data_IF_749448831846
#
_entry.id   IF_749448831846
#
_cell.length_a   1.000
_cell.length_b   1.000
_cell.length_c   1.000
_cell.angle_alpha   90.00
_cell.angle_beta   90.00
_cell.angle_gamma   90.00
#
_symmetry.space_group_name_H-M   'P 1'
#
loop_
_entity.id
_entity.type
_entity.pdbx_description
1 polymer ?
#
# COMPACT_ATOMS: atom_id res chain seq x y z
N UNK A 1 4.40 -16.17 12.65
CA UNK A 1 4.20 -16.78 11.69
C UNK A 1 4.27 -17.53 11.49
N UNK A 2 3.25 -18.57 11.43
CA UNK A 2 3.69 -20.00 11.33
C UNK A 2 3.02 -20.77 10.28
N UNK A 3 3.84 -21.68 9.92
CA UNK A 3 3.74 -22.50 8.28
C UNK A 3 2.97 -23.65 9.38
N UNK A 4 1.35 -23.87 8.72
CA UNK A 4 0.75 -24.82 9.06
C UNK A 4 0.96 -26.43 8.60
N UNK A 5 0.84 -26.93 9.76
CA UNK A 5 1.03 -28.89 9.21
C UNK A 5 -0.16 -28.69 8.80
N UNK A 6 0.33 -29.97 7.41
CA UNK A 6 -0.56 -30.65 6.22
C UNK A 6 -1.94 -31.34 7.43
N UNK A 7 -2.78 -30.39 7.57
CA UNK A 7 -4.36 -30.63 6.98
C UNK A 7 -5.41 -30.23 6.09
N UNK A 8 -5.91 -31.22 5.65
CA UNK A 8 -6.61 -30.41 4.37
C UNK A 8 -8.18 -29.94 4.84
N UNK A 9 -8.11 -28.82 5.02
CA UNK A 9 -9.03 -27.92 5.11
C UNK A 9 -8.70 -26.61 4.57
N UNK A 10 -8.88 -25.81 3.59
CA UNK A 10 -9.13 -24.57 3.20
C UNK A 10 -9.38 -23.57 4.22
N UNK A 11 -8.42 -22.77 5.15
CA UNK A 11 -9.12 -21.34 5.82
C UNK A 11 -8.59 -20.58 5.09
N UNK A 12 -9.67 -19.84 5.09
CA UNK A 12 -9.37 -18.22 4.60
C UNK A 12 -8.55 -17.58 5.52
N UNK A 13 -7.49 -17.00 4.75
CA UNK A 13 -6.83 -16.15 5.40
C UNK A 13 -7.36 -14.84 5.32
N UNK A 14 -7.81 -14.33 6.50
CA UNK A 14 -8.04 -12.85 6.81
C UNK A 14 -6.59 -11.89 6.46
N UNK A 15 -7.06 -10.68 5.83
CA UNK A 15 -5.86 -9.70 5.08
C UNK A 15 -4.86 -9.35 5.80
N UNK A 16 -4.28 -10.22 5.85
CA UNK A 16 -2.65 -9.59 6.71
C UNK A 16 -1.73 -8.78 5.75
N UNK A 17 -1.36 -7.86 5.98
CA UNK A 17 -0.32 -7.15 5.23
C UNK A 17 0.94 -8.20 5.09
N UNK A 18 1.23 -8.82 4.39
CA UNK A 18 2.72 -9.42 3.64
C UNK A 18 3.64 -8.64 3.82
N UNK A 19 3.91 -8.42 4.23
CA UNK A 19 5.76 -7.57 4.37
C UNK A 19 6.63 -8.53 3.39
N UNK A 20 6.49 -8.61 2.22
CA UNK A 20 8.19 -8.55 1.75
C UNK A 20 8.49 -9.94 1.55
N UNK A 21 7.79 -11.05 0.84
CA UNK A 21 7.96 -12.03 0.28
C UNK A 21 8.05 -12.27 -1.62
N UNK A 22 9.25 -12.55 -2.29
CA UNK A 22 9.06 -12.51 -3.28
C UNK A 22 8.63 -13.83 -3.87
N UNK A 23 7.34 -13.44 -4.68
CA UNK A 23 6.37 -14.58 -5.24
C UNK A 23 6.82 -14.38 -6.62
N UNK A 24 7.68 -15.52 -6.91
CA UNK A 24 7.46 -15.78 -8.33
C UNK A 24 6.48 -17.85 -8.27
N UNK A 25 5.10 -17.35 -8.84
CA UNK A 25 4.37 -18.44 -9.12
C UNK A 25 4.51 -19.61 -9.96
N UNK A 26 4.58 -19.85 -10.65
CA UNK A 26 4.36 -21.22 -11.32
C UNK A 26 3.44 -22.10 -11.35
N UNK A 27 2.88 -22.42 -12.74
CA UNK A 27 1.82 -23.52 -12.69
C UNK A 27 2.05 -24.58 -13.64
N UNK A 28 2.24 -25.44 -13.34
CA UNK A 28 2.04 -27.41 -13.75
C UNK A 28 0.74 -27.72 -14.09
N UNK A 29 -0.19 -27.66 -15.52
CA UNK A 29 -0.96 -28.75 -15.18
C UNK A 29 -0.63 -30.48 -15.12
N UNK A 30 -1.48 -30.73 -14.09
CA UNK A 30 -1.25 -32.37 -13.42
C UNK A 30 -2.25 -33.09 -13.98
N UNK A 31 -1.53 -33.86 -15.03
CA UNK A 31 -2.99 -35.22 -15.42
C UNK A 31 -3.46 -35.68 -14.76
N UNK A 32 -4.91 -35.75 -15.45
CA UNK A 32 -5.97 -36.54 -14.07
C UNK A 32 -5.60 -37.91 -13.69
N UNK A 33 -5.59 -38.53 -12.96
CA UNK A 33 -4.59 -39.55 -12.50
C UNK A 33 -4.75 -39.87 -10.79
N UNK A 34 -4.68 -40.94 -10.26
CA UNK A 34 -4.74 -41.50 -8.80
C UNK A 34 -3.53 -41.35 -7.95
N UNK A 35 -2.72 -40.05 -8.71
CA UNK A 35 -1.33 -40.26 -7.61
C UNK A 35 -1.02 -38.61 -7.45
N UNK A 36 -2.25 -37.88 -6.90
CA UNK A 36 -2.19 -36.58 -6.96
C UNK A 36 -1.31 -35.97 -6.12
N UNK A 37 -0.76 -36.66 -4.82
CA UNK A 37 -0.32 -35.78 -3.94
C UNK A 37 1.51 -35.98 -4.05
N UNK A 38 1.72 -37.72 -4.42
CA UNK A 38 3.33 -37.34 -5.46
C UNK A 38 3.30 -36.39 -6.39
N UNK A 39 2.72 -36.50 -7.40
CA UNK A 39 2.82 -35.67 -8.83
C UNK A 39 3.05 -34.11 -8.04
N UNK A 40 1.99 -33.32 -7.29
CA UNK A 40 2.34 -32.20 -7.07
C UNK A 40 3.61 -32.02 -6.17
N UNK A 41 4.27 -33.13 -5.45
CA UNK A 41 5.51 -33.09 -4.66
C UNK A 41 6.73 -33.24 -5.61
N UNK A 42 6.61 -34.07 -7.17
CA UNK A 42 7.16 -34.38 -7.59
C UNK A 42 7.39 -32.93 -8.89
N UNK A 43 6.26 -32.42 -8.61
CA UNK A 43 6.29 -30.91 -9.57
C UNK A 43 6.78 -30.04 -9.48
N UNK A 44 6.62 -30.02 -7.56
CA UNK A 44 7.46 -28.88 -6.63
C UNK A 44 9.05 -28.99 -6.84
N UNK A 45 9.51 -29.98 -6.41
CA UNK A 45 10.68 -31.06 -6.75
C UNK A 45 11.87 -30.28 -8.11
N UNK A 46 10.87 -30.67 -8.95
CA UNK A 46 11.33 -30.15 -10.46
C UNK A 46 11.36 -28.28 -10.80
N UNK A 47 10.59 -27.87 -9.30
CA UNK A 47 10.53 -26.26 -9.97
C UNK A 47 11.99 -25.97 -9.11
N UNK A 48 12.83 -26.16 -8.70
CA UNK A 48 14.22 -26.17 -7.61
C UNK A 48 13.40 -25.68 -6.40
N UNK A 49 13.63 -25.41 -4.94
CA UNK A 49 13.13 -24.94 -3.88
C UNK A 49 11.81 -24.32 -3.93
N UNK A 50 11.19 -24.73 -4.83
CA UNK A 50 9.51 -24.09 -4.84
C UNK A 50 8.79 -25.13 -4.23
N UNK A 51 8.04 -24.78 -2.99
CA UNK A 51 7.27 -24.96 -1.91
C UNK A 51 6.03 -25.49 -3.00
N UNK A 52 4.94 -26.39 -2.88
CA UNK A 52 3.53 -26.18 -3.16
C UNK A 52 2.82 -25.51 -2.59
N UNK A 53 1.87 -24.56 -3.19
CA UNK A 53 1.02 -23.35 -1.56
C UNK A 53 -0.28 -23.88 -2.24
N UNK A 54 -0.70 -24.39 -2.86
CA UNK A 54 -2.39 -24.71 -3.41
C UNK A 54 -2.43 -25.36 -4.51
N UNK A 55 -3.45 -25.14 -4.93
CA UNK A 55 -3.94 -26.01 -6.46
C UNK A 55 -5.43 -25.49 -6.89
N UNK A 56 -5.96 -25.58 -8.04
CA UNK A 56 -7.53 -25.99 -8.36
C UNK A 56 -7.50 -27.48 -8.91
N UNK A 57 -7.90 -28.48 -8.04
CA UNK A 57 -7.82 -29.95 -8.21
C UNK A 57 -9.09 -30.10 -9.62
N UNK A 58 -10.01 -28.65 -9.84
CA UNK A 58 -11.12 -28.88 -10.55
C UNK A 58 -10.41 -28.51 -12.00
N UNK A 59 -9.40 -27.52 -11.92
CA UNK A 59 -8.87 -27.26 -13.08
C UNK A 59 -7.38 -28.23 -13.49
N UNK A 60 -7.23 -28.92 -12.75
CA UNK A 60 -5.73 -29.91 -12.40
C UNK A 60 -4.18 -29.22 -12.97
N UNK A 61 -4.51 -28.24 -11.55
CA UNK A 61 -3.56 -27.13 -11.45
C UNK A 61 -2.98 -26.88 -10.26
N UNK A 62 -1.71 -27.38 -9.82
CA UNK A 62 -0.64 -26.77 -8.98
C UNK A 62 -0.13 -25.86 -9.09
N UNK A 63 0.26 -24.66 -7.74
CA UNK A 63 1.18 -23.54 -7.51
C UNK A 63 2.05 -24.15 -6.77
N UNK A 64 3.46 -23.38 -7.22
CA UNK A 64 4.41 -23.49 -6.51
C UNK A 64 5.11 -22.05 -6.66
N UNK A 65 5.76 -21.52 -5.14
CA UNK A 65 6.67 -20.74 -4.97
C UNK A 65 7.56 -20.80 -4.68
N UNK A 66 8.42 -20.02 -5.60
CA UNK A 66 9.74 -20.09 -5.46
C UNK A 66 9.98 -18.99 -4.51
N UNK A 67 11.20 -19.23 -3.76
CA UNK A 67 11.50 -17.81 -2.73
C UNK A 67 13.19 -17.44 -2.93
N UNK A 68 13.96 -16.20 -2.82
CA UNK A 68 15.02 -16.18 -3.23
C UNK A 68 15.57 -16.16 -1.78
N UNK A 69 14.87 -16.43 -0.76
CA UNK A 69 15.95 -16.43 0.77
C UNK A 69 15.95 -17.65 1.32
N UNK A 70 15.16 -18.68 0.34
CA UNK A 70 15.13 -20.21 0.83
C UNK A 70 16.65 -20.31 0.93
N UNK A 71 17.04 -21.68 1.96
CA UNK A 71 18.34 -21.32 2.55
C UNK A 71 19.47 -20.72 2.90
N UNK A 72 19.07 -19.68 3.00
CA UNK A 72 20.02 -18.09 2.89
C UNK A 72 19.41 -17.37 4.33
N UNK A 73 18.45 -18.19 5.64
CA UNK A 73 18.08 -17.46 6.67
C UNK A 73 19.36 -17.59 7.49
N UNK A 74 19.86 -18.09 7.74
CA UNK A 74 21.22 -18.16 8.61
C UNK A 74 22.02 -17.01 8.45
N UNK A 75 22.64 -17.17 7.06
CA UNK A 75 23.05 -16.06 6.43
C UNK A 75 22.80 -14.44 6.72
N UNK A 76 21.37 -14.11 6.47
CA UNK A 76 20.30 -12.84 6.59
C UNK A 76 20.28 -12.89 8.38
N UNK A 77 20.16 -13.85 9.40
CA UNK A 77 20.45 -13.18 10.22
C UNK A 77 21.55 -12.85 10.62
N UNK A 78 22.86 -13.71 10.55
CA UNK A 78 24.61 -13.41 11.08
C UNK A 78 24.62 -11.59 10.20
N UNK A 79 23.94 -11.46 8.89
CA UNK A 79 23.77 -10.28 8.67
C UNK A 79 23.13 -9.34 9.79
N UNK A 80 22.46 -9.59 9.65
CA UNK A 80 21.13 -8.75 10.85
C UNK A 80 22.00 -8.43 11.97
N UNK A 81 22.64 -9.27 13.19
CA UNK A 81 23.30 -9.53 14.19
C UNK A 81 24.78 -8.72 14.35
N UNK A 82 25.92 -9.09 12.84
CA UNK A 82 26.69 -8.45 13.18
C UNK A 82 26.70 -6.89 12.27
N UNK A 83 25.12 -6.53 11.93
CA UNK A 83 25.59 -5.16 11.23
C UNK A 83 26.01 -3.77 12.63
N UNK A 84 25.29 -4.68 13.30
CA UNK A 84 25.97 -3.53 14.66
C UNK A 84 27.14 -3.10 15.36
N UNK A 85 28.10 -4.50 14.47
CA UNK A 85 29.32 -4.44 14.65
C UNK A 85 30.16 -3.66 13.61
N UNK A 86 29.77 -3.49 12.52
CA UNK A 86 30.11 -2.52 11.79
C UNK A 86 30.66 -1.12 12.20
N UNK A 87 31.64 -0.52 12.01
CA UNK A 87 32.77 1.14 12.00
C UNK A 87 32.56 1.99 10.76
N UNK A 88 31.66 1.32 9.82
CA UNK A 88 31.15 2.36 9.04
C UNK A 88 30.34 2.10 7.77
N UNK A 89 30.19 2.52 7.09
CA UNK A 89 29.30 2.77 5.83
C UNK A 89 29.54 1.07 5.21
N UNK A 90 30.85 1.19 4.50
CA UNK A 90 31.20 0.03 3.67
C UNK A 90 30.59 -1.37 4.74
N UNK A 91 31.21 -1.57 5.89
CA UNK A 91 31.51 -2.57 6.67
C UNK A 91 29.70 -2.62 6.83
N UNK A 92 29.13 -1.86 6.97
CA UNK A 92 27.42 -2.09 7.68
C UNK A 92 26.84 -2.49 6.15
N UNK A 93 27.28 -2.01 5.07
CA UNK A 93 26.71 -2.32 3.65
C UNK A 93 27.03 -3.92 3.49
N UNK A 94 28.18 -4.31 3.62
CA UNK A 94 28.64 -5.64 3.43
C UNK A 94 27.83 -6.62 4.54
N UNK A 95 27.34 -6.21 5.41
CA UNK A 95 26.66 -7.02 6.18
C UNK A 95 25.21 -6.64 5.84
N UNK A 96 24.85 -6.23 4.98
CA UNK A 96 23.02 -5.94 4.44
C UNK A 96 23.03 -6.67 3.10
N UNK A 97 24.05 -6.79 2.60
CA UNK A 97 24.60 -7.76 1.12
C UNK A 97 23.81 -9.28 1.93
N UNK A 98 24.45 -9.66 3.21
CA UNK A 98 23.80 -10.99 3.54
C UNK A 98 22.33 -11.09 3.52
N UNK A 99 21.48 -10.02 3.50
CA UNK A 99 19.87 -10.02 4.23
C UNK A 99 19.67 -11.07 2.59
N UNK A 100 18.96 -11.89 2.61
CA UNK A 100 17.67 -12.14 1.75
C UNK A 100 16.90 -11.62 1.90
N UNK A 101 16.19 -11.15 2.85
CA UNK A 101 15.13 -10.78 3.20
C UNK A 101 14.74 -9.38 2.81
N UNK A 102 13.62 -8.80 2.05
CA UNK A 102 13.36 -7.50 1.53
C UNK A 102 12.84 -6.50 2.57
N UNK A 103 13.71 -5.92 2.92
CA UNK A 103 13.87 -5.34 4.16
C UNK A 103 14.51 -3.40 3.95
N UNK A 104 14.10 -2.53 4.38
CA UNK A 104 14.93 -0.84 5.02
C UNK A 104 15.51 -1.22 5.58
N UNK A 105 16.58 -0.75 5.33
CA UNK A 105 17.29 -0.40 6.71
C UNK A 105 18.32 0.72 6.52
N UNK A 106 18.43 0.80 7.83
CA UNK A 106 19.01 2.67 7.75
C UNK A 106 20.56 2.35 8.59
N UNK A 107 21.52 3.59 8.30
CA UNK A 107 22.89 3.60 8.98
C UNK A 107 22.65 5.34 9.29
N UNK A 108 23.44 5.44 10.42
CA UNK A 108 23.80 6.62 10.96
C UNK A 108 24.98 6.49 11.39
N UNK A 109 26.16 7.25 11.45
CA UNK A 109 27.10 7.48 12.32
C UNK A 109 27.21 8.51 13.28
N UNK A 110 28.01 8.89 14.02
CA UNK A 110 28.63 9.71 15.02
C UNK A 110 29.70 10.79 13.90
N UNK A 111 29.75 10.59 12.72
CA UNK A 111 30.36 11.61 12.24
C UNK A 111 29.55 12.60 11.12
N UNK A 112 28.11 12.67 11.49
CA UNK A 112 26.97 12.45 10.44
C UNK A 112 26.43 12.14 9.37
N UNK A 113 27.05 10.79 9.06
CA UNK A 113 26.81 10.26 7.84
C UNK A 113 25.14 9.39 7.99
N UNK A 114 24.62 9.14 6.87
CA UNK A 114 23.36 8.40 6.76
C UNK A 114 23.77 7.61 5.45
N UNK A 115 22.68 6.46 5.69
CA UNK A 115 22.80 5.85 4.69
C UNK A 115 21.31 5.19 4.67
N UNK A 116 21.15 4.54 3.39
CA UNK A 116 19.68 3.87 3.09
C UNK A 116 20.09 2.61 2.02
N UNK A 117 19.81 1.64 2.50
CA UNK A 117 19.43 0.53 1.72
C UNK A 117 18.04 -0.60 1.15
N UNK A 118 17.64 -0.91 0.44
CA UNK A 118 16.44 -1.92 0.09
C UNK A 118 17.23 -3.42 0.26
N UNK A 119 17.59 -3.79 1.21
CA UNK A 119 17.73 -5.31 1.33
C UNK A 119 17.08 -6.35 0.35
N UNK A 120 17.64 -7.40 0.47
CA UNK A 120 17.14 -8.94 -0.26
C UNK A 120 17.61 -8.97 -1.59
N UNK A 121 17.65 -9.97 -2.08
CA UNK A 121 17.69 -11.24 -3.05
C UNK A 121 16.85 -10.74 -3.90
N UNK A 122 17.50 -10.16 -5.17
CA UNK A 122 16.15 -10.12 -6.46
C UNK A 122 16.24 -11.18 -7.45
N UNK A 123 15.43 -11.84 -8.09
CA UNK A 123 15.59 -12.88 -9.12
C UNK A 123 15.82 -12.22 -10.62
N UNK A 124 16.80 -12.33 -11.18
CA UNK A 124 17.03 -12.01 -12.66
C UNK A 124 15.95 -12.85 -13.52
N UNK A 125 14.46 -11.96 -13.72
CA UNK A 125 13.52 -12.47 -14.12
C UNK A 125 13.66 -12.65 -15.99
N UNK A 126 12.75 -13.26 -16.83
CA UNK A 126 12.82 -13.46 -18.08
C UNK A 126 12.63 -12.59 -18.90
N UNK A 127 12.65 -11.87 -19.76
CA UNK A 127 11.42 -11.17 -20.51
C UNK A 127 10.61 -11.51 -20.70
N UNK A 128 8.93 -10.34 -20.36
CA UNK A 128 7.78 -10.80 -20.87
C UNK A 128 7.11 -11.31 -19.41
N UNK A 129 7.85 -11.49 -18.17
CA UNK A 129 7.17 -12.19 -17.71
C UNK A 129 6.23 -10.83 -16.62
N UNK A 130 5.12 -10.93 -16.35
CA UNK A 130 4.43 -9.77 -15.78
C UNK A 130 3.86 -10.46 -14.19
N UNK A 131 4.89 -9.40 -13.34
CA UNK A 131 5.12 -9.95 -12.15
C UNK A 131 3.57 -10.31 -11.22
N UNK A 132 2.30 -9.81 -12.15
CA UNK A 132 0.98 -10.17 -11.44
C UNK A 132 0.52 -10.84 -11.45
N UNK A 133 1.35 -12.00 -12.33
CA UNK A 133 0.04 -13.29 -12.61
C UNK A 133 1.37 -14.40 -12.54
N UNK A 134 0.46 -15.46 -12.39
CA UNK A 134 1.74 -17.00 -12.07
C UNK A 134 2.30 -17.46 -13.73
N UNK A 135 3.01 -17.99 -13.73
CA UNK A 135 3.91 -18.61 -14.65
C UNK A 135 3.61 -19.99 -15.02
N UNK A 136 3.74 -20.73 -16.47
CA UNK A 136 4.03 -21.63 -16.55
C UNK A 136 4.98 -22.57 -15.77
N UNK A 137 4.89 -23.89 -15.09
CA UNK A 137 5.58 -24.34 -14.57
C UNK A 137 6.56 -25.01 -15.77
N UNK A 138 6.74 -24.59 -16.84
CA UNK A 138 7.61 -25.08 -17.76
C UNK A 138 9.25 -25.16 -17.83
N UNK A 139 9.66 -24.23 -17.06
CA UNK A 139 11.17 -24.05 -16.80
C UNK A 139 11.27 -22.82 -17.46
N UNK A 140 10.52 -22.82 -18.31
CA UNK A 140 10.60 -21.15 -19.66
C UNK A 140 11.02 -19.82 -19.07
N UNK A 141 10.37 -19.84 -17.94
CA UNK A 141 10.25 -18.33 -17.27
C UNK A 141 10.85 -18.66 -16.00
N UNK A 142 11.73 -19.50 -15.64
CA UNK A 142 12.75 -19.80 -14.41
C UNK A 142 13.69 -18.75 -14.29
N UNK A 143 14.02 -18.21 -13.33
CA UNK A 143 14.79 -16.88 -12.95
C UNK A 143 15.58 -17.14 -13.49
N UNK A 144 17.18 -16.53 -14.08
CA UNK A 144 18.24 -16.88 -14.71
C UNK A 144 19.75 -17.01 -13.74
N UNK A 145 18.92 -16.29 -12.72
CA UNK A 145 20.66 -15.96 -11.47
C UNK A 145 19.16 -14.86 -10.63
N UNK A 146 20.15 -14.73 -9.76
CA UNK A 146 20.37 -13.10 -8.63
C UNK A 146 20.55 -12.23 -9.51
N UNK A 147 20.33 -10.78 -9.33
CA UNK A 147 20.37 -9.93 -9.24
C UNK A 147 21.51 -9.82 -8.27
N UNK A 148 23.01 -8.68 -8.89
CA UNK A 148 23.98 -8.51 -8.22
C UNK A 148 23.86 -7.31 -6.83
N UNK A 149 23.81 -7.33 -5.88
CA UNK A 149 23.35 -6.36 -4.52
C UNK A 149 23.64 -5.10 -4.86
N UNK A 150 24.66 -4.91 -5.92
CA UNK A 150 25.16 -3.13 -6.29
C UNK A 150 23.36 -2.84 -6.79
N UNK A 151 22.77 -3.64 -6.97
CA UNK A 151 21.49 -3.43 -8.10
C UNK A 151 20.46 -2.62 -7.40
N UNK A 152 21.00 -3.34 -5.94
CA UNK A 152 19.52 -2.82 -5.07
C UNK A 152 19.27 -1.30 -4.51
N UNK A 153 17.97 -0.90 -4.52
CA UNK A 153 18.04 0.39 -4.53
C UNK A 153 18.71 0.71 -2.90
N UNK A 154 19.99 2.02 -2.85
CA UNK A 154 20.79 2.46 -2.12
C UNK A 154 21.10 3.65 -2.26
N UNK A 155 21.04 4.51 -1.17
CA UNK A 155 21.77 5.69 -1.15
C UNK A 155 22.71 6.02 0.27
N UNK A 156 23.97 6.67 -0.09
CA UNK A 156 24.72 7.35 1.29
C UNK A 156 24.93 8.73 1.31
N UNK A 157 24.79 9.62 2.19
CA UNK A 157 24.56 10.83 2.12
C UNK A 157 24.03 11.35 1.27
N UNK A 158 22.73 11.18 1.01
CA UNK A 158 21.72 12.28 -0.08
C UNK A 158 21.82 13.36 -0.01
N UNK A 159 22.29 14.50 -1.04
CA UNK A 159 21.62 16.09 -0.90
C UNK A 159 20.92 16.53 0.27
N UNK A 160 19.47 15.78 0.57
CA UNK A 160 18.37 16.51 1.15
C UNK A 160 19.01 16.18 2.31
N UNK A 161 19.72 15.72 2.68
CA UNK A 161 20.26 15.49 4.19
C UNK A 161 19.79 14.86 5.26
N UNK A 162 18.38 13.89 4.82
CA UNK A 162 17.53 13.30 5.54
C UNK A 162 16.86 11.78 4.27
N UNK A 163 16.52 10.78 5.08
CA UNK A 163 16.17 9.64 4.65
C UNK A 163 14.26 9.19 5.44
N UNK A 164 13.53 9.00 4.39
CA UNK A 164 11.97 9.40 5.01
C UNK A 164 12.26 8.00 4.36
N UNK A 165 10.73 7.01 4.89
CA UNK A 165 10.49 6.18 4.48
C UNK A 165 8.86 5.60 5.39
N UNK A 166 7.56 5.67 4.50
CA UNK A 166 6.58 5.22 5.25
C UNK A 166 5.92 4.00 4.62
N UNK A 167 6.51 3.33 4.21
CA UNK A 167 6.03 2.17 3.53
C UNK A 167 6.10 2.63 2.02
N UNK A 168 6.66 3.09 1.08
CA UNK A 168 6.52 4.00 0.04
C UNK A 168 7.70 3.23 -1.04
N UNK A 169 7.96 2.98 -2.24
CA UNK A 169 8.51 2.26 -3.43
C UNK A 169 10.11 2.83 -2.63
N UNK A 170 11.12 1.74 -2.73
CA UNK A 170 12.43 2.01 -2.27
C UNK A 170 13.09 2.99 -3.01
N UNK A 171 12.66 3.43 -4.26
CA UNK A 171 13.26 4.68 -5.27
C UNK A 171 12.22 4.92 -6.64
N UNK A 172 12.60 5.75 -6.95
CA UNK A 172 11.49 6.04 -8.86
C UNK A 172 11.95 5.09 -9.47
N UNK A 173 10.80 4.65 -10.01
CA UNK A 173 10.71 3.46 -10.96
C UNK A 173 11.57 2.62 -10.76
N UNK A 174 11.40 1.69 -9.60
CA UNK A 174 11.86 0.74 -9.07
C UNK A 174 10.85 -0.65 -9.38
N UNK A 175 11.30 -1.43 -10.43
CA UNK A 175 10.30 -2.63 -10.67
C UNK A 175 10.01 -3.24 -9.16
N UNK A 176 8.86 -3.35 -8.89
CA UNK A 176 8.52 -3.99 -7.74
C UNK A 176 8.78 -5.32 -7.65
N UNK A 177 9.13 -6.07 -7.27
CA UNK A 177 9.53 -7.35 -7.36
C UNK A 177 8.83 -8.12 -6.10
N UNK A 178 8.06 -7.49 -5.20
CA UNK A 178 7.33 -7.97 -4.39
C UNK A 178 5.52 -7.42 -4.17
N UNK A 179 5.24 -7.45 -5.28
CA UNK A 179 3.83 -7.42 -5.93
C UNK A 179 2.99 -6.12 -5.19
N UNK A 180 3.92 -4.99 -4.50
CA UNK A 180 3.28 -4.13 -3.27
C UNK A 180 2.93 -2.65 -4.51
N UNK A 181 2.60 -3.05 -5.99
CA UNK A 181 2.65 -2.07 -6.84
C UNK A 181 1.46 -1.36 -6.61
N UNK A 182 0.31 -2.51 -5.77
CA UNK A 182 -1.10 -1.90 -5.34
C UNK A 182 -0.75 -0.77 -4.88
N UNK A 183 -0.33 -0.78 -3.72
CA UNK A 183 -0.08 0.06 -2.49
C UNK A 183 1.02 1.15 -2.97
N UNK A 184 1.26 1.11 -4.29
CA UNK A 184 2.37 2.19 -4.55
C UNK A 184 1.94 3.26 -5.13
N UNK A 185 2.27 4.72 -5.55
CA UNK A 185 0.96 5.81 -6.60
C UNK A 185 1.70 6.82 -5.71
N UNK A 186 1.31 7.91 -6.95
CA UNK A 186 1.76 9.43 -6.72
C UNK A 186 0.88 9.96 -5.57
N UNK A 187 -0.18 9.04 -4.90
CA UNK A 187 -0.83 10.07 -3.98
C UNK A 187 -0.59 8.77 -2.29
N UNK A 188 0.59 9.59 -1.89
CA UNK A 188 1.03 8.45 -1.02
C UNK A 188 1.21 9.45 0.51
N UNK A 189 1.15 9.03 1.55
CA UNK A 189 1.58 9.54 3.02
C UNK A 189 3.09 10.01 3.54
N UNK A 190 4.15 9.70 2.33
CA UNK A 190 5.06 10.25 3.08
C UNK A 190 5.20 11.45 2.24
N UNK A 191 4.44 12.05 1.12
CA UNK A 191 4.05 13.54 0.76
C UNK A 191 4.33 14.39 1.62
N UNK A 192 3.52 13.82 3.39
CA UNK A 192 3.20 14.85 4.26
C UNK A 192 4.43 14.66 5.47
N UNK A 193 5.38 13.40 5.35
CA UNK A 193 6.21 13.13 5.91
C UNK A 193 7.49 14.04 5.49
N UNK A 194 7.48 14.44 3.74
CA UNK A 194 8.90 15.12 3.47
C UNK A 194 8.29 16.56 3.66
N UNK A 195 7.17 17.10 3.31
CA UNK A 195 6.77 18.28 3.56
C UNK A 195 7.35 18.90 5.22
N UNK A 196 6.89 18.03 5.83
CA UNK A 196 6.57 18.18 7.13
C UNK A 196 8.42 18.41 7.49
N UNK A 197 9.51 17.94 7.03
CA UNK A 197 11.18 17.56 7.37
C UNK A 197 11.77 18.66 6.07
N UNK A 198 10.86 18.96 5.37
CA UNK A 198 11.22 20.21 4.46
C UNK A 198 11.25 21.79 4.90
N UNK A 199 10.15 21.80 5.56
CA UNK A 199 9.83 22.82 6.65
C UNK A 199 10.79 23.27 7.79
N UNK A 200 11.26 22.66 7.89
CA UNK A 200 12.47 22.17 9.16
C UNK A 200 13.80 22.31 8.69
N UNK A 201 15.02 22.81 8.76
CA UNK A 201 16.06 22.34 8.15
C UNK A 201 17.17 21.96 9.08
N UNK A 202 16.96 22.13 10.15
CA UNK A 202 17.46 21.28 11.35
C UNK A 202 16.80 20.68 12.45
N UNK A 203 16.49 19.69 13.38
CA UNK A 203 15.33 18.85 14.03
C UNK A 203 16.46 17.87 15.43
N UNK A 204 16.36 18.61 16.32
CA UNK A 204 16.46 17.72 17.17
C UNK A 204 15.90 16.49 17.49
N UNK A 205 16.12 15.50 18.76
CA UNK A 205 14.90 14.68 19.19
C UNK A 205 14.00 15.07 19.17
N UNK A 206 13.84 15.88 20.14
CA UNK A 206 12.23 16.49 20.75
C UNK A 206 11.31 16.72 19.65
N UNK A 207 12.19 17.60 18.65
CA UNK A 207 11.20 18.51 16.93
C UNK A 207 11.24 17.43 16.46
N UNK A 208 12.14 16.45 16.29
CA UNK A 208 11.57 15.12 15.34
C UNK A 208 10.33 14.75 15.79
N UNK A 209 10.16 14.27 17.35
CA UNK A 209 8.88 13.60 17.91
C UNK A 209 7.47 14.52 17.91
N UNK A 210 8.25 15.61 18.49
CA UNK A 210 6.58 16.35 17.55
C UNK A 210 6.12 16.57 16.40
N UNK A 211 7.32 16.45 15.27
CA UNK A 211 6.63 16.17 14.27
C UNK A 211 6.05 14.78 13.38
N UNK A 212 6.07 13.64 14.08
CA UNK A 212 5.42 12.58 14.11
C UNK A 212 4.19 12.64 14.72
N UNK A 213 3.46 13.07 15.48
CA UNK A 213 1.95 13.37 16.25
C UNK A 213 1.09 14.08 15.33
N UNK A 214 1.86 15.19 14.58
CA UNK A 214 1.07 16.00 13.23
C UNK A 214 0.62 14.93 11.96
N UNK A 215 2.15 14.07 11.84
CA UNK A 215 2.03 13.50 10.54
C UNK A 215 0.95 12.27 10.91
N UNK A 216 1.13 11.75 12.32
CA UNK A 216 0.30 10.59 12.29
C UNK A 216 -1.68 10.48 11.84
N UNK A 217 -1.76 11.71 12.74
CA UNK A 217 -3.07 12.13 12.71
C UNK A 217 -3.45 12.92 11.43
N UNK A 218 -2.09 12.91 10.34
CA UNK A 218 -2.50 14.07 9.15
C UNK A 218 -3.93 13.41 8.25
N UNK A 219 -4.94 13.62 7.93
CA UNK A 219 -5.34 12.95 6.53
C UNK A 219 -5.07 13.47 4.96
N UNK A 220 -4.23 12.86 4.73
CA UNK A 220 -3.36 13.07 3.34
C UNK A 220 -4.36 13.52 2.48
N UNK A 221 -5.42 12.41 2.37
CA UNK A 221 -6.33 12.34 0.92
C UNK A 221 -6.53 13.69 0.70
N UNK A 222 -7.05 14.31 1.41
CA UNK A 222 -7.69 15.63 1.64
C UNK A 222 -7.32 16.74 0.66
N UNK A 223 -5.67 16.43 0.88
CA UNK A 223 -4.92 17.30 -0.18
C UNK A 223 -4.58 16.77 -1.75
N UNK A 224 -4.83 15.47 -1.82
CA UNK A 224 -5.06 14.93 -3.32
C UNK A 224 -6.04 15.29 -4.50
N UNK A 225 -7.33 15.43 -3.42
CA UNK A 225 -8.64 15.34 -4.06
C UNK A 225 -9.32 16.98 -3.61
N UNK A 226 -9.06 17.28 -2.71
CA UNK A 226 -9.88 18.60 -2.07
C UNK A 226 -10.16 19.89 -3.37
N UNK A 227 -8.83 19.96 -4.30
CA UNK A 227 -8.60 20.91 -5.45
C UNK A 227 -9.82 20.11 -6.61
N UNK A 228 -10.12 18.70 -6.90
CA UNK A 228 -10.67 18.33 -7.62
C UNK A 228 -12.38 18.42 -7.49
N UNK A 229 -12.67 18.49 -5.59
CA UNK A 229 -13.91 19.19 -5.31
C UNK A 229 -14.30 20.23 -5.16
N UNK A 230 -13.56 20.90 -5.13
CA UNK A 230 -13.12 22.52 -5.10
C UNK A 230 -13.81 22.79 -6.72
N UNK A 231 -13.24 22.83 -7.41
CA UNK A 231 -13.68 22.60 -8.82
C UNK A 231 -15.25 22.12 -9.05
N UNK A 232 -15.88 21.27 -8.69
CA UNK A 232 -16.88 20.14 -8.93
C UNK A 232 -17.80 21.13 -8.75
N UNK A 233 -17.67 21.83 -7.25
CA UNK A 233 -18.97 22.53 -6.49
C UNK A 233 -18.79 23.94 -7.09
N UNK A 234 -17.81 24.11 -7.38
CA UNK A 234 -17.41 25.71 -7.95
C UNK A 234 -18.65 26.53 -8.76
N UNK A 235 -19.67 25.79 -9.53
CA UNK A 235 -20.76 26.21 -10.12
C UNK A 235 -22.14 26.27 -9.31
N UNK A 236 -22.03 25.53 -8.26
CA UNK A 236 -22.89 25.50 -7.10
C UNK A 236 -23.21 26.76 -6.67
N UNK A 237 -24.79 26.88 -6.46
CA UNK A 237 -25.16 28.07 -5.28
C UNK A 237 -24.61 28.06 -3.49
N UNK A 238 -24.66 29.01 -2.76
CA UNK A 238 -23.62 28.79 -1.78
C UNK A 238 -24.28 28.34 -0.47
N UNK A 239 -25.83 28.15 -0.92
CA UNK A 239 -26.59 27.55 0.29
C UNK A 239 -26.67 25.60 -0.37
N UNK A 240 -26.42 25.08 -1.30
CA UNK A 240 -26.10 24.18 -1.54
C UNK A 240 -24.76 23.05 -0.65
N UNK A 241 -25.34 22.39 -0.46
CA UNK A 241 -25.31 21.14 1.04
C UNK A 241 -23.69 20.53 0.27
N UNK A 242 -23.65 20.16 -0.91
CA UNK A 242 -22.70 19.65 -1.65
C UNK A 242 -21.22 20.45 -1.53
N UNK A 243 -21.70 22.09 -1.36
CA UNK A 243 -20.82 22.89 -1.62
C UNK A 243 -20.48 23.46 -0.02
N UNK A 244 -21.49 23.54 0.67
CA UNK A 244 -20.94 23.53 2.27
C UNK A 244 -20.42 22.62 2.64
N UNK A 245 -20.60 21.17 2.48
CA UNK A 245 -19.24 20.01 2.82
C UNK A 245 -18.05 20.33 2.09
N UNK A 246 -18.00 20.60 1.37
CA UNK A 246 -16.67 21.39 0.69
C UNK A 246 -15.61 22.30 1.40
N UNK A 247 -16.50 23.58 1.54
CA UNK A 247 -16.27 24.58 2.58
C UNK A 247 -15.80 24.11 3.52
N UNK A 248 -16.13 22.95 4.80
CA UNK A 248 -15.84 22.38 5.93
C UNK A 248 -14.64 21.80 5.50
N UNK A 249 -14.25 21.06 4.29
CA UNK A 249 -13.06 20.39 3.71
C UNK A 249 -11.76 21.27 3.69
N UNK A 250 -12.33 22.44 3.22
CA UNK A 250 -11.09 23.65 2.91
C UNK A 250 -10.82 24.68 4.24
N UNK A 251 -11.88 24.15 5.27
CA UNK A 251 -11.03 25.15 6.41
C UNK A 251 -10.79 24.34 7.35
N UNK A 252 -10.88 22.79 7.17
CA UNK A 252 -10.05 21.55 7.87
C UNK A 252 -8.41 21.88 8.15
N UNK A 253 -8.00 21.78 8.92
CA UNK A 253 -6.77 21.79 9.35
C UNK A 253 -6.09 20.04 9.47
N UNK A 254 -6.84 19.41 8.72
CA UNK A 254 -7.50 18.34 8.78
C UNK A 254 -6.32 17.28 9.34
N UNK A 255 -6.48 17.45 10.66
CA UNK A 255 -6.06 16.92 11.48
C UNK A 255 -7.47 15.89 12.14
N UNK A 256 -6.97 14.63 12.42
CA UNK A 256 -7.65 13.46 13.10
C UNK A 256 -7.65 13.71 14.36
N UNK A 257 -7.85 14.71 15.19
CA UNK A 257 -7.81 15.13 16.53
C UNK A 257 -9.09 15.01 17.56
N UNK A 258 -8.94 14.77 18.42
CA UNK A 258 -9.95 14.39 19.67
C UNK A 258 -9.24 15.05 21.06
N UNK A 259 -8.93 16.87 20.51
CA UNK A 259 -8.34 17.78 21.66
C UNK A 259 -9.38 17.81 22.78
N UNK A 260 -10.49 17.44 23.23
CA UNK A 260 -10.95 17.82 24.08
C UNK A 260 -11.30 16.17 24.84
N UNK A 261 -11.26 15.22 24.20
CA UNK A 261 -11.05 13.88 24.73
C UNK A 261 -12.26 13.19 25.08
N UNK A 262 -13.65 14.08 24.23
CA UNK A 262 -14.59 13.04 24.48
C UNK A 262 -15.24 11.82 23.29
N UNK A 263 -14.18 11.52 22.76
CA UNK A 263 -14.41 10.56 21.99
C UNK A 263 -15.21 10.65 20.40
N UNK A 264 -15.12 11.54 19.94
CA UNK A 264 -15.21 12.19 18.67
C UNK A 264 -14.14 13.24 18.03
N UNK A 265 -13.78 12.99 16.80
CA UNK A 265 -13.22 13.93 16.02
C UNK A 265 -14.07 15.43 16.10
N UNK A 266 -12.65 16.00 16.34
CA UNK A 266 -13.23 17.64 16.45
C UNK A 266 -13.60 18.82 15.54
N UNK A 267 -13.50 17.86 14.22
CA UNK A 267 -13.95 18.15 12.87
C UNK A 267 -15.23 17.51 11.80
N UNK A 268 -16.09 18.09 11.67
CA UNK A 268 -16.88 17.36 10.93
C UNK A 268 -16.41 16.73 9.60
N UNK A 269 -15.62 17.50 8.88
CA UNK A 269 -14.46 17.21 7.86
C UNK A 269 -13.60 15.79 8.16
N UNK A 270 -13.46 15.32 9.27
CA UNK A 270 -13.23 13.80 9.38
C UNK A 270 -14.69 12.77 9.13
N UNK A 271 -15.97 13.05 9.14
CA UNK A 271 -16.75 12.28 8.88
C UNK A 271 -17.13 12.34 6.93
N UNK A 272 -16.53 13.94 6.70
CA UNK A 272 -17.11 13.97 4.96
C UNK A 272 -16.47 13.51 4.43
N UNK A 273 -15.00 13.40 4.29
CA UNK A 273 -14.40 12.64 3.66
C UNK A 273 -13.74 11.77 3.35
N UNK A 274 -14.10 10.64 4.52
CA UNK A 274 -14.56 9.23 4.54
C UNK A 274 -15.85 8.77 3.70
N UNK A 275 -17.02 9.41 3.96
CA UNK A 275 -17.90 9.38 3.02
C UNK A 275 -18.53 9.59 1.50
N UNK A 276 -17.53 10.91 1.61
CA UNK A 276 -17.16 10.97 0.03
C UNK A 276 -16.30 9.99 -0.59
N UNK A 277 -15.33 9.48 -0.43
CA UNK A 277 -14.40 8.14 -0.39
C UNK A 277 -15.17 7.18 -0.87
N UNK A 278 -16.02 6.53 0.63
CA UNK A 278 -16.39 5.53 0.21
C UNK A 278 -17.31 5.31 -0.92
N UNK A 279 -18.61 6.67 -1.00
CA UNK A 279 -19.01 7.13 -2.35
C UNK A 279 -18.61 6.44 -3.66
N UNK A 280 -17.62 7.72 -4.13
CA UNK A 280 -16.69 7.43 -4.84
C UNK A 280 -16.15 6.05 -4.97
N UNK A 281 -15.57 5.36 -4.26
CA UNK A 281 -14.98 4.04 -4.84
C UNK A 281 -16.14 2.81 -5.12
N UNK A 282 -17.26 3.06 -4.69
CA UNK A 282 -18.61 2.39 -4.91
C UNK A 282 -19.00 2.56 -6.27
N UNK A 283 -19.33 4.06 -6.59
CA UNK A 283 -19.45 4.32 -7.86
C UNK A 283 -18.55 4.20 -9.29
N UNK A 284 -17.32 3.87 -8.81
CA UNK A 284 -16.12 3.78 -9.94
C UNK A 284 -15.53 2.40 -10.21
N UNK A 285 -14.31 2.55 -8.74
CA UNK A 285 -13.57 0.90 -8.87
C UNK A 285 -14.31 -0.10 -8.43
N UNK A 286 -15.36 -0.11 -7.82
CA UNK A 286 -15.63 -1.45 -7.04
C UNK A 286 -16.83 -1.32 -7.75
N UNK A 287 -17.99 -0.57 -8.86
CA UNK A 287 -18.95 -1.13 -9.53
C UNK A 287 -18.68 -1.84 -10.44
N UNK A 288 -17.35 -2.21 -11.04
CA UNK A 288 -17.65 -3.26 -12.11
C UNK A 288 -16.26 -4.62 -11.76
N UNK A 289 -16.21 -4.72 -10.43
CA UNK A 289 -15.51 -5.57 -9.49
C UNK A 289 -16.16 -6.44 -9.22
N UNK A 290 -16.15 -8.37 -9.30
CA UNK A 290 -16.71 -9.02 -8.43
C UNK A 290 -16.50 -8.45 -6.73
N UNK A 291 -17.25 -8.97 -6.45
CA UNK A 291 -17.59 -8.51 -4.45
C UNK A 291 -16.13 -9.21 -3.85
N UNK A 292 -15.71 -10.22 -4.02
CA UNK A 292 -14.26 -10.61 -3.20
C UNK A 292 -13.56 -9.27 -3.39
N UNK A 293 -13.48 -8.85 -4.99
CA UNK A 293 -12.39 -7.78 -4.86
C UNK A 293 -13.02 -6.16 -4.83
N UNK A 294 -14.35 -6.25 -4.79
CA UNK A 294 -14.78 -4.69 -4.49
C UNK A 294 -14.14 -4.49 -3.40
N UNK A 295 -14.59 -5.97 -2.56
CA UNK A 295 -14.39 -5.44 -0.81
C UNK A 295 -13.33 -4.76 -0.36
N UNK A 296 -11.83 -5.29 -1.37
CA UNK A 296 -10.66 -4.86 -1.03
C UNK A 296 -10.27 -3.86 -1.33
N UNK A 297 -10.65 -2.66 -2.46
CA UNK A 297 -10.86 -1.72 -3.27
C UNK A 297 -11.79 -0.64 -2.24
N UNK A 298 -12.97 -1.26 -1.53
CA UNK A 298 -14.11 -0.17 -1.01
C UNK A 298 -13.34 0.44 -0.02
N UNK A 299 -12.18 -0.77 0.78
CA UNK A 299 -11.68 -0.19 2.02
C UNK A 299 -10.53 1.20 1.39
N UNK A 300 -11.22 2.20 2.10
CA UNK A 300 -10.90 3.66 1.98
C UNK A 300 -9.44 4.03 3.26
N UNK A 301 -9.62 2.95 3.92
CA UNK A 301 -8.55 3.04 5.14
C UNK A 301 -8.79 3.61 6.24
N UNK A 302 -10.24 4.19 6.31
CA UNK A 302 -10.93 5.18 7.47
C UNK A 302 -11.21 3.73 8.23
N UNK A 303 -11.44 4.06 9.65
CA UNK A 303 -11.97 3.10 10.20
C UNK A 303 -13.29 3.34 10.49
N UNK A 304 -14.35 2.31 10.28
CA UNK A 304 -15.41 1.77 11.09
C UNK A 304 -15.66 1.11 12.20
N UNK A 305 -16.54 1.49 12.20
CA UNK A 305 -17.26 0.65 13.94
C UNK A 305 -16.89 -1.18 13.67
N UNK A 306 -16.90 -1.45 12.37
CA UNK A 306 -17.01 -2.86 12.26
C UNK A 306 -15.52 -3.03 11.76
N UNK A 307 -14.44 -1.99 11.37
CA UNK A 307 -13.72 -2.85 10.81
C UNK A 307 -12.55 -2.07 11.17
N UNK A 308 -11.53 -1.97 12.39
CA UNK A 308 -10.56 -0.97 12.53
C UNK A 308 -9.53 -1.22 11.52
N UNK A 309 -9.11 0.01 11.37
CA UNK A 309 -7.62 0.09 10.23
C UNK A 309 -7.00 -0.94 10.48
N UNK A 310 -6.68 -1.57 9.41
CA UNK A 310 -5.51 -2.60 9.18
C UNK A 310 -4.65 -1.72 8.52
N UNK A 311 -3.66 -1.24 9.53
CA UNK A 311 -2.87 0.18 8.95
C UNK A 311 -3.26 1.77 9.14
N UNK A 312 -2.05 1.98 8.50
CA UNK A 312 -2.55 3.58 7.92
C UNK A 312 -3.87 3.54 6.91
N UNK A 313 -4.98 4.74 7.40
CA UNK A 313 -5.86 5.33 6.48
C UNK A 313 -5.33 5.61 4.90
N UNK A 314 -3.59 5.75 4.71
CA UNK A 314 -3.48 6.48 3.46
C UNK A 314 -2.30 5.43 2.92
N UNK A 315 -2.76 4.03 2.73
CA UNK A 315 -2.55 3.34 1.79
C UNK A 315 -2.76 2.32 1.22
N UNK A 316 -4.41 2.65 1.16
CA UNK A 316 -5.54 1.76 0.52
C UNK A 316 -5.46 2.04 -1.32
N UNK A 317 -5.35 0.78 -1.28
CA UNK A 317 -5.81 0.85 -2.95
C UNK A 317 -6.80 1.66 -3.69
N UNK A 318 -8.01 1.31 -3.06
CA UNK A 318 -9.12 2.43 -3.27
C UNK A 318 -8.38 4.16 -3.84
N UNK A 319 -7.30 4.19 -2.94
CA UNK A 319 -7.12 5.72 -3.21
C UNK A 319 -6.28 5.80 -3.70
N UNK A 320 -5.29 5.27 -4.24
CA UNK A 320 -4.17 5.34 -5.57
C UNK A 320 -4.88 4.91 -6.80
N UNK A 321 -5.77 4.08 -6.73
CA UNK A 321 -6.60 3.92 -8.15
C UNK A 321 -7.43 4.98 -8.40
N UNK A 322 -8.18 5.71 -7.65
CA UNK A 322 -8.88 6.80 -7.85
C UNK A 322 -8.09 8.07 -8.07
N UNK A 323 -7.58 8.36 -7.45
CA UNK A 323 -6.01 9.25 -7.55
C UNK A 323 -5.50 9.13 -8.78
N UNK A 324 -5.26 8.00 -9.33
CA UNK A 324 -4.74 7.80 -10.85
C UNK A 324 -5.87 8.11 -11.76
N UNK A 325 -7.23 7.96 -12.11
CA UNK A 325 -8.60 8.03 -12.39
C UNK A 325 -8.42 9.80 -13.01
N UNK A 326 -8.46 10.37 -11.90
CA UNK A 326 -8.71 12.06 -11.54
C UNK A 326 -7.11 12.54 -12.20
N UNK A 327 -5.80 11.97 -12.34
CA UNK A 327 -4.68 12.68 -12.84
C UNK A 327 -5.20 12.34 -14.28
N UNK A 328 -5.50 10.98 -14.62
CA UNK A 328 -5.15 10.88 -15.99
C UNK A 328 -6.61 11.78 -16.78
N UNK A 329 -7.59 12.11 -15.87
CA UNK A 329 -8.67 13.21 -16.74
C UNK A 329 -7.75 14.91 -16.45
N UNK A 330 -6.81 14.90 -15.63
CA UNK A 330 -6.15 16.22 -15.60
C UNK A 330 -5.38 16.25 -16.93
N UNK A 331 -4.35 15.12 -17.06
CA UNK A 331 -3.69 15.17 -18.13
C UNK A 331 -4.22 14.57 -20.12
N UNK A 332 -5.96 14.51 -19.57
CA UNK A 332 -6.08 14.11 -20.97
C UNK A 332 -5.50 12.67 -21.70
N UNK A 333 -5.19 11.98 -20.47
CA UNK A 333 -4.93 10.32 -20.54
C UNK A 333 -5.54 9.38 -20.87
N UNK A 334 -5.87 8.90 -21.69
CA UNK A 334 -6.85 7.64 -21.69
C UNK A 334 -6.42 6.49 -20.90
N UNK A 335 -7.08 5.86 -19.73
CA UNK A 335 -7.15 4.50 -19.08
C UNK A 335 -7.90 3.43 -19.73
N UNK A 336 -7.31 2.39 -19.88
CA UNK A 336 -7.66 1.06 -20.71
C UNK A 336 -9.32 0.77 -19.88
N UNK A 337 -9.38 1.52 -18.82
CA UNK A 337 -10.84 0.97 -18.17
C UNK A 337 -11.72 2.53 -17.90
N UNK A 338 -12.55 2.30 -18.58
CA UNK A 338 -13.78 3.92 -18.03
C UNK A 338 -14.22 3.97 -16.33
N UNK A 339 -13.63 4.31 -15.50
CA UNK A 339 -14.17 3.84 -14.24
C UNK A 339 -14.82 4.87 -13.97
N UNK A 340 -15.14 6.24 -14.80
CA UNK A 340 -16.01 7.12 -14.83
C UNK A 340 -17.62 6.77 -15.46
N UNK A 341 -17.40 6.02 -16.06
CA UNK A 341 -18.81 5.69 -17.28
C UNK A 341 -19.35 6.74 -18.05
N UNK A 342 -18.28 7.25 -18.68
CA UNK A 342 -18.49 8.67 -19.56
C UNK A 342 -18.92 9.79 -18.97
N UNK A 343 -18.90 9.76 -17.40
CA UNK A 343 -18.75 11.25 -16.90
C UNK A 343 -17.21 12.08 -16.51
N UNK A 344 -17.19 12.84 -16.22
CA UNK A 344 -16.28 13.88 -15.87
C UNK A 344 -15.61 13.26 -14.42
N UNK A 345 -14.77 13.04 -13.52
CA UNK A 345 -14.22 13.53 -12.43
C UNK A 345 -15.16 14.30 -11.58
N UNK A 346 -15.49 15.78 -11.89
CA UNK A 346 -16.48 16.45 -11.20
C UNK A 346 -17.73 15.82 -11.34
N UNK A 347 -18.87 15.27 -11.93
CA UNK A 347 -20.12 15.13 -12.34
C UNK A 347 -19.95 13.56 -11.22
N UNK A 348 -18.88 12.57 -10.88
CA UNK A 348 -18.80 11.65 -9.98
C UNK A 348 -18.69 11.87 -8.78
N UNK A 349 -18.15 13.18 -8.53
CA UNK A 349 -17.88 13.41 -7.67
C UNK A 349 -19.12 14.67 -6.83
N UNK A 350 -19.67 14.93 -7.75
CA UNK A 350 -21.06 15.73 -7.36
C UNK A 350 -22.09 14.69 -7.28
N UNK A 351 -22.05 13.67 -7.57
CA UNK A 351 -23.09 12.40 -7.10
C UNK A 351 -22.72 11.94 -5.38
N UNK A 352 -21.37 11.52 -5.58
CA UNK A 352 -20.78 10.93 -4.51
C UNK A 352 -20.88 11.67 -3.26
N UNK A 353 -20.84 13.15 -3.31
CA UNK A 353 -21.05 13.92 -2.08
C UNK A 353 -22.86 14.13 -1.91
N UNK A 354 -23.41 13.83 -2.92
CA UNK A 354 -24.92 14.31 -2.76
C UNK A 354 -25.13 12.75 -1.60
N UNK A 355 -25.05 11.01 -2.10
CA UNK A 355 -24.92 10.20 -1.44
C UNK A 355 -24.23 10.43 0.17
N UNK A 356 -22.96 11.12 0.04
CA UNK A 356 -22.37 11.09 1.30
C UNK A 356 -23.13 12.29 2.26
N UNK A 357 -23.64 13.08 1.62
CA UNK A 357 -24.57 14.28 2.48
C UNK A 357 -26.14 13.26 3.04
N UNK A 358 -26.61 12.36 2.19
CA UNK A 358 -27.94 11.94 2.86
C UNK A 358 -27.38 10.75 3.91
N UNK A 359 -25.84 9.92 3.82
CA UNK A 359 -25.81 9.34 4.63
C UNK A 359 -25.32 9.40 6.15
N UNK A 360 -24.78 10.70 6.14
CA UNK A 360 -24.11 11.34 6.93
C UNK A 360 -25.46 12.13 7.63
N UNK A 361 -26.27 12.99 7.13
CA UNK A 361 -28.11 13.48 7.38
C UNK A 361 -28.10 11.98 8.30
N UNK A 362 -28.84 11.22 7.36
CA UNK A 362 -28.76 9.76 8.63
C UNK A 362 -28.76 9.70 9.54
N UNK A 363 -27.40 9.78 9.59
CA UNK A 363 -26.52 9.23 10.97
C UNK A 363 -26.33 10.24 12.04
N UNK A 364 -26.31 12.16 11.70
CA UNK A 364 -25.96 12.52 12.65
C UNK A 364 -26.84 13.45 12.54
N UNK A 365 -27.81 13.73 11.78
CA UNK A 365 -28.92 14.70 11.72
C UNK A 365 -28.17 15.76 10.64
N UNK A 366 -29.29 16.66 10.52
CA UNK A 366 -29.51 17.88 9.44
C UNK A 366 -28.06 18.85 9.39
N UNK A 367 -27.69 19.42 10.78
CA UNK A 367 -26.77 19.65 10.95
C UNK A 367 -25.29 19.72 10.65
N UNK A 368 -24.38 19.91 10.16
CA UNK A 368 -23.31 19.64 9.63
C UNK A 368 -22.78 19.72 10.56
N UNK A 369 -22.48 21.01 11.28
CA UNK A 369 -21.35 20.86 12.77
C UNK A 369 -21.46 19.90 13.58
N UNK A 370 -22.66 18.97 13.60
CA UNK A 370 -22.61 17.97 14.47
C UNK A 370 -22.19 16.93 14.11
N UNK A 371 -21.78 16.84 12.88
CA UNK A 371 -20.94 15.82 11.94
C UNK A 371 -20.07 15.38 12.58
N UNK A 372 -19.57 15.17 13.71
CA UNK A 372 -18.53 14.66 14.14
C UNK A 372 -18.45 13.01 14.60
N UNK A 373 -17.49 12.68 13.74
CA UNK A 373 -17.08 10.80 14.11
C UNK A 373 -16.41 10.53 15.31
N UNK A 374 -17.06 9.29 15.51
CA UNK A 374 -16.42 8.81 16.52
C UNK A 374 -15.13 8.29 16.65
N UNK A 375 -13.96 8.63 17.43
CA UNK A 375 -12.60 8.06 17.73
C UNK A 375 -12.16 6.55 17.40
N UNK A 376 -11.84 6.32 16.30
CA UNK A 376 -11.31 4.96 16.30
C UNK A 376 -10.51 4.53 17.47
N UNK A 377 -11.36 3.38 17.96
CA UNK A 377 -10.79 2.08 19.33
C UNK A 377 -9.54 1.53 18.36
N UNK A 378 -8.52 1.61 18.66
CA UNK A 378 -7.28 0.62 18.39
C UNK A 378 -7.49 -0.26 19.39
#
# INVERSE_FOLDING_TARGET
MRCLPDSGRTHEVDGGIFLGCSRAFHFQKVGQGVRRREQVREAADRVGDGLAVGGDEAAGVAYAKARTWSGRELDSLFGWVRQGQATDWKGWLGQAERNALTINWYYADRRGNIGYVHTGKYPERRAGHDLRLPVPGTGEMDWKGLLPFRSNPQVYNPDTGYLVNWNNSPMKGYPNPDMLWLSWGAADRLNELERRLAAHPRLDADAMWALLKPTSLADVNVRYFLPALEKAVAGLPDDDRRRQMVRLLAGWDRMHDDANRDGRYDSPASAIMPAWFAAMLRATVAADLPADFAKFYLSAGYPTAEAPPAGSINVQPGVKVLHRILRAEQRNEALRHDFLKGRSFSEASLLALAEADTALTQRYGADMAGWLAPVAKN
#
